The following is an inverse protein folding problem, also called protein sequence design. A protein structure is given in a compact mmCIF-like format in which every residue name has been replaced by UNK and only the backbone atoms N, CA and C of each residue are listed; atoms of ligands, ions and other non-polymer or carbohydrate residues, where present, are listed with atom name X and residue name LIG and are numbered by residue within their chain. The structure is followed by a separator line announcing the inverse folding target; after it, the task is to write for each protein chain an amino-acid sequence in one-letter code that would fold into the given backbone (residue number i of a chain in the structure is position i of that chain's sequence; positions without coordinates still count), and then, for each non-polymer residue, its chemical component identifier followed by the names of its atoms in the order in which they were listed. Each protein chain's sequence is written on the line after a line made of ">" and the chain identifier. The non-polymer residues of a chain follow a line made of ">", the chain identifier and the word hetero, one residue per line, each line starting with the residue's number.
data_IF_091925123789
#
_entry.id   IF_091925123789
#
_cell.length_a   1.000
_cell.length_b   1.000
_cell.length_c   1.000
_cell.angle_alpha   90.00
_cell.angle_beta   90.00
_cell.angle_gamma   90.00
#
_symmetry.space_group_name_H-M   'P 1'
#
loop_
_entity.id
_entity.type
_entity.pdbx_description
1 polymer ?
#
# COMPACT_ATOMS: atom_id res chain seq x y z
N UNK A 1 -5.18 0.50 -30.73
CA UNK A 1 -4.32 0.26 -29.70
C UNK A 1 -4.57 0.46 -28.60
N UNK A 2 -4.37 -0.14 -27.16
CA UNK A 2 -4.57 0.03 -26.14
C UNK A 2 -2.61 0.27 -25.28
N UNK A 3 -2.73 1.77 -25.01
CA UNK A 3 -0.95 2.02 -24.27
C UNK A 3 -1.39 2.14 -23.04
N UNK A 4 -1.00 1.39 -22.13
CA UNK A 4 -0.62 1.63 -20.56
C UNK A 4 0.74 2.15 -20.30
N UNK A 5 1.01 3.01 -18.83
CA UNK A 5 1.86 3.01 -18.49
C UNK A 5 2.65 2.93 -17.76
N UNK A 6 3.97 2.50 -17.35
CA UNK A 6 4.64 1.61 -16.38
C UNK A 6 5.57 2.96 -15.99
N UNK A 7 6.02 3.02 -14.47
CA UNK A 7 6.94 2.93 -13.86
C UNK A 7 8.44 1.72 -14.70
N UNK A 8 9.84 1.67 -14.33
CA UNK A 8 10.73 1.52 -14.94
C UNK A 8 11.38 -0.09 -14.38
N UNK A 9 10.64 0.13 -13.27
CA UNK A 9 10.77 -1.68 -11.86
C UNK A 9 9.28 -2.48 -12.43
N UNK A 10 8.37 -2.17 -12.87
CA UNK A 10 6.69 -2.55 -13.95
C UNK A 10 7.19 -2.94 -14.82
N UNK A 11 8.09 -2.10 -15.88
CA UNK A 11 8.47 -2.37 -16.74
C UNK A 11 9.91 -3.48 -16.89
N UNK A 12 10.46 -3.53 -15.86
CA UNK A 12 11.33 -4.60 -16.16
C UNK A 12 10.47 -6.00 -15.90
N UNK A 13 9.90 -5.72 -14.57
CA UNK A 13 8.69 -7.22 -14.26
C UNK A 13 8.35 -7.41 -15.39
N UNK A 14 7.86 -6.82 -16.15
CA UNK A 14 7.03 -7.28 -17.25
C UNK A 14 7.91 -7.90 -18.45
N UNK A 15 8.90 -7.30 -18.79
CA UNK A 15 10.36 -8.19 -19.77
C UNK A 15 10.82 -9.13 -18.91
N UNK A 16 10.79 -9.73 -18.27
CA UNK A 16 11.48 -10.83 -17.33
C UNK A 16 10.75 -12.22 -17.34
N UNK A 17 9.58 -11.48 -17.37
CA UNK A 17 8.23 -12.16 -17.07
C UNK A 17 8.41 -12.79 -18.72
N UNK A 18 8.04 -11.68 -19.58
CA UNK A 18 8.32 -12.08 -21.01
C UNK A 18 9.10 -12.90 -21.48
N UNK A 19 10.47 -12.78 -21.15
CA UNK A 19 11.06 -13.43 -21.27
C UNK A 19 10.84 -15.06 -20.38
N UNK A 20 10.83 -15.20 -19.28
CA UNK A 20 10.57 -16.71 -18.71
C UNK A 20 9.71 -17.43 -19.60
N UNK A 21 8.47 -16.68 -20.47
CA UNK A 21 7.52 -16.98 -21.00
C UNK A 21 7.82 -17.28 -22.42
N UNK A 22 9.12 -17.17 -22.95
CA UNK A 22 9.40 -17.30 -24.42
C UNK A 22 8.63 -16.55 -25.11
N UNK A 23 8.23 -14.70 -24.72
CA UNK A 23 7.15 -14.67 -25.29
C UNK A 23 7.95 -12.46 -25.59
N UNK A 24 7.11 -12.29 -26.84
CA UNK A 24 7.66 -10.84 -27.38
C UNK A 24 6.59 -10.29 -25.46
N UNK A 25 7.41 -8.78 -25.04
CA UNK A 25 6.94 -8.14 -24.38
C UNK A 25 5.38 -7.38 -24.43
N UNK A 26 4.87 -7.11 -26.07
CA UNK A 26 3.84 -7.40 -26.18
C UNK A 26 2.12 -8.21 -26.19
N UNK A 27 3.35 -9.40 -26.55
CA UNK A 27 2.51 -10.74 -26.97
C UNK A 27 2.35 -11.19 -25.51
N UNK A 28 2.88 -11.06 -24.34
CA UNK A 28 2.61 -11.25 -23.15
C UNK A 28 1.88 -10.69 -22.33
N UNK A 29 1.81 -9.19 -22.40
CA UNK A 29 0.95 -8.26 -21.92
C UNK A 29 -0.88 -8.70 -22.58
N UNK A 30 -0.66 -9.12 -23.85
CA UNK A 30 -1.86 -9.30 -24.53
C UNK A 30 -2.41 -10.20 -24.10
N UNK A 31 -1.42 -11.56 -23.77
CA UNK A 31 -2.01 -12.93 -23.35
C UNK A 31 -2.40 -12.46 -22.10
N UNK A 32 -1.58 -11.93 -21.10
CA UNK A 32 -2.08 -12.07 -20.03
C UNK A 32 -3.66 -10.88 -19.61
N UNK A 33 -3.80 -10.00 -20.61
CA UNK A 33 -5.03 -9.36 -20.20
C UNK A 33 -5.95 -9.69 -20.79
N UNK A 34 -5.62 -10.71 -22.10
CA UNK A 34 -7.21 -11.72 -22.33
C UNK A 34 -7.18 -12.68 -21.26
N UNK A 35 -6.17 -13.42 -20.52
CA UNK A 35 -6.31 -14.03 -19.49
C UNK A 35 -7.68 -13.77 -18.13
N UNK A 36 -6.81 -12.73 -17.84
CA UNK A 36 -7.68 -11.58 -16.65
C UNK A 36 -9.00 -11.79 -17.23
N UNK A 37 -8.93 -11.02 -18.43
CA UNK A 37 -10.84 -11.09 -19.03
C UNK A 37 -11.63 -12.40 -19.18
N UNK A 38 -11.08 -13.77 -19.38
CA UNK A 38 -11.63 -14.79 -19.55
C UNK A 38 -12.04 -14.94 -18.12
N UNK A 39 -11.25 -14.48 -16.90
CA UNK A 39 -11.59 -15.37 -15.52
C UNK A 39 -11.87 -13.99 -14.92
N UNK A 40 -12.71 -13.15 -15.17
CA UNK A 40 -12.92 -12.23 -14.78
C UNK A 40 -13.70 -12.21 -13.15
N UNK A 41 -13.80 -13.24 -12.59
CA UNK A 41 -14.96 -13.05 -11.34
C UNK A 41 -13.44 -13.29 -10.42
N UNK A 42 -11.99 -14.11 -10.85
CA UNK A 42 -11.16 -14.05 -10.34
C UNK A 42 -10.23 -12.83 -10.29
N UNK A 43 -10.38 -11.96 -11.22
CA UNK A 43 -9.94 -10.59 -11.59
C UNK A 43 -10.54 -9.69 -10.33
N UNK A 44 -11.57 -9.37 -10.60
CA UNK A 44 -12.59 -8.68 -9.80
C UNK A 44 -12.55 -8.71 -8.34
N UNK A 45 -12.23 -9.94 -7.68
CA UNK A 45 -11.98 -10.38 -6.49
C UNK A 45 -10.09 -9.71 -6.14
N UNK A 46 -9.71 -10.35 -6.98
CA UNK A 46 -7.97 -9.40 -6.94
C UNK A 46 -8.24 -8.12 -6.64
N UNK A 47 -8.68 -7.45 -7.71
CA UNK A 47 -8.78 -5.83 -8.11
C UNK A 47 -9.36 -5.35 -6.66
N UNK A 48 -10.51 -5.74 -5.92
CA UNK A 48 -10.97 -5.14 -4.98
C UNK A 48 -10.30 -5.79 -4.07
N UNK A 49 -9.68 -6.81 -3.45
CA UNK A 49 -8.94 -6.87 -2.36
C UNK A 49 -7.46 -6.15 -2.13
N UNK A 50 -7.01 -5.61 -3.54
CA UNK A 50 -5.72 -4.77 -3.40
C UNK A 50 -6.35 -3.45 -3.42
N UNK A 51 -7.89 -2.88 -3.98
CA UNK A 51 -8.19 -1.81 -3.51
C UNK A 51 -8.64 -1.56 -2.06
N UNK A 52 -9.04 -2.88 -1.19
CA UNK A 52 -9.28 -2.65 0.40
C UNK A 52 -8.24 -2.35 0.73
N UNK A 53 -7.33 -3.42 0.15
CA UNK A 53 -5.98 -2.81 1.18
C UNK A 53 -5.13 -1.25 1.31
N UNK A 54 -5.51 -0.69 -0.20
CA UNK A 54 -4.98 0.51 -0.24
C UNK A 54 -5.54 1.49 0.11
N UNK A 55 -6.89 1.24 0.70
CA UNK A 55 -8.03 1.92 1.55
C UNK A 55 -7.72 2.23 3.03
N UNK A 56 -7.45 1.00 3.53
CA UNK A 56 -6.94 0.98 4.73
C UNK A 56 -5.66 1.13 5.33
N UNK A 57 -4.94 0.94 4.60
CA UNK A 57 -3.46 1.69 4.42
C UNK A 57 -3.52 3.24 4.60
N UNK A 58 -4.30 3.94 3.40
CA UNK A 58 -4.32 5.42 3.46
C UNK A 58 -5.62 5.50 4.70
N UNK A 59 -6.30 5.26 4.96
CA UNK A 59 -7.01 5.33 6.76
C UNK A 59 -6.12 5.46 7.81
N UNK A 60 -4.82 5.04 8.02
CA UNK A 60 -3.89 5.29 8.79
C UNK A 60 -3.52 6.83 8.54
N UNK A 61 -3.84 8.18 7.36
CA UNK A 61 -3.04 9.15 6.72
C UNK A 61 -3.36 10.17 8.02
N UNK A 62 -4.83 10.13 8.62
CA UNK A 62 -5.22 11.42 9.26
C UNK A 62 -4.85 11.15 10.84
N UNK A 63 -4.28 9.71 10.96
CA UNK A 63 -3.57 9.53 12.26
C UNK A 63 -2.05 10.04 12.05
N UNK A 64 -1.18 9.82 11.60
CA UNK A 64 0.02 10.57 11.06
C UNK A 64 -0.13 11.92 10.76
N UNK A 65 -0.97 12.64 10.45
CA UNK A 65 -1.01 13.70 9.96
C UNK A 65 -1.46 15.08 11.42
N UNK A 66 -2.15 14.25 12.49
CA UNK A 66 -2.20 14.60 14.02
C UNK A 66 -0.97 14.59 14.69
N UNK A 67 -0.47 13.32 14.85
CA UNK A 67 0.81 12.85 14.94
C UNK A 67 2.25 14.36 14.61
N UNK A 68 1.85 13.90 13.53
CA UNK A 68 2.59 15.74 12.93
C UNK A 68 2.69 16.79 13.44
N UNK A 69 1.12 17.15 13.42
CA UNK A 69 0.80 18.80 13.99
C UNK A 69 1.43 18.95 15.85
N UNK A 70 0.96 17.43 16.47
CA UNK A 70 1.41 17.70 17.41
C UNK A 70 3.20 17.65 18.00
N UNK A 71 3.36 17.08 16.88
CA UNK A 71 4.96 17.10 17.26
C UNK A 71 5.68 18.70 17.18
N UNK A 72 5.03 18.88 15.42
CA UNK A 72 5.09 20.77 15.50
C UNK A 72 5.37 21.41 16.99
N UNK A 73 3.92 21.35 17.60
CA UNK A 73 3.83 22.18 18.50
C UNK A 73 4.43 21.76 20.06
N UNK A 74 5.01 20.07 19.97
CA UNK A 74 6.06 20.28 21.09
C UNK A 74 7.20 20.84 20.68
N UNK A 75 8.08 20.93 19.46
CA UNK A 75 8.97 21.72 18.44
C UNK A 75 9.53 23.06 19.31
N UNK A 76 7.77 23.61 18.88
CA UNK A 76 7.58 25.36 19.13
C UNK A 76 7.64 25.47 20.88
N UNK A 77 7.04 24.65 21.28
CA UNK A 77 7.09 24.89 23.17
C UNK A 77 8.30 24.73 23.31
N UNK A 78 9.14 23.98 23.31
CA UNK A 78 10.16 23.95 23.26
C UNK A 78 11.43 24.40 23.05
N UNK A 79 11.39 25.68 21.65
CA UNK A 79 12.13 26.32 21.26
C UNK A 79 11.83 27.60 22.03
N UNK A 80 10.57 27.57 23.29
CA UNK A 80 10.58 29.01 23.47
C UNK A 80 10.55 28.73 25.27
N UNK A 81 11.56 27.17 25.32
CA UNK A 81 11.44 27.00 26.40
C UNK A 81 10.19 26.88 27.81
N UNK A 82 9.37 26.51 27.24
CA UNK A 82 7.41 26.41 27.77
C UNK A 82 7.98 25.15 27.53
N UNK A 83 6.76 24.36 28.87
CA UNK A 83 6.03 23.06 28.87
C UNK A 83 5.48 22.42 27.55
N UNK A 84 5.72 21.14 27.09
CA UNK A 84 5.26 20.98 26.03
C UNK A 84 3.88 19.62 26.29
N UNK A 85 3.02 20.47 26.61
CA UNK A 85 1.59 19.16 27.34
C UNK A 85 1.55 17.97 25.92
N UNK A 86 1.81 18.36 24.81
CA UNK A 86 1.53 17.31 23.65
C UNK A 86 2.42 16.49 23.33
N UNK A 87 2.94 15.92 23.89
CA UNK A 87 4.57 15.30 24.13
C UNK A 87 3.82 13.64 23.98
N UNK A 88 3.45 13.88 25.31
CA UNK A 88 2.18 12.45 25.45
C UNK A 88 0.93 11.85 24.45
N UNK A 89 0.76 12.81 23.73
CA UNK A 89 -0.31 12.44 22.82
C UNK A 89 0.63 12.28 21.60
N UNK A 90 1.63 12.69 20.86
CA UNK A 90 2.68 12.20 20.12
C UNK A 90 2.83 11.04 20.30
N UNK A 91 3.29 10.36 21.46
CA UNK A 91 4.13 8.85 21.84
C UNK A 91 2.81 8.30 21.45
N UNK A 92 1.54 8.54 22.42
CA UNK A 92 0.28 7.22 22.28
C UNK A 92 -0.37 7.44 20.90
N UNK A 93 -0.04 8.38 20.20
CA UNK A 93 -0.34 8.30 18.73
C UNK A 93 0.25 7.59 18.18
N UNK A 94 1.76 7.69 17.76
CA UNK A 94 2.61 6.92 17.62
C UNK A 94 2.38 5.23 18.04
N UNK A 95 2.54 4.86 18.91
CA UNK A 95 1.82 3.61 19.50
C UNK A 95 0.78 3.06 18.84
N UNK A 96 -0.34 3.63 18.71
CA UNK A 96 -1.66 3.46 18.20
C UNK A 96 -1.18 3.30 17.05
N UNK A 97 -0.59 3.72 15.84
CA UNK A 97 -0.39 3.74 14.47
C UNK A 97 0.47 2.32 14.39
N UNK A 98 1.12 2.52 15.07
CA UNK A 98 2.00 1.46 15.25
C UNK A 98 1.08 0.12 15.26
N UNK A 99 0.51 -0.06 16.36
CA UNK A 99 -1.06 -1.38 16.86
C UNK A 99 -1.50 -1.69 15.19
N UNK A 100 -1.98 -0.38 14.82
CA UNK A 100 -3.06 0.01 13.73
C UNK A 100 -2.38 -1.08 12.32
N UNK A 101 -1.01 -0.53 12.04
CA UNK A 101 -0.46 -1.41 11.06
C UNK A 101 0.20 -2.89 11.25
N UNK A 102 0.22 -2.88 12.78
CA UNK A 102 0.33 -4.96 12.98
C UNK A 102 -0.98 -5.06 12.50
N UNK A 103 -1.91 -4.97 13.28
CA UNK A 103 -2.89 -5.60 12.66
C UNK A 103 -3.35 -5.43 11.29
N UNK A 104 -3.44 -4.51 10.72
CA UNK A 104 -3.15 -4.62 8.88
C UNK A 104 -2.25 -5.70 8.50
N UNK A 105 -1.00 -5.95 8.65
CA UNK A 105 -0.59 -7.04 8.53
C UNK A 105 -0.92 -8.06 8.89
N UNK A 106 -1.22 -8.48 9.92
CA UNK A 106 -1.84 -10.13 10.37
C UNK A 106 -2.83 -10.14 9.38
N UNK A 107 -3.88 -9.10 9.22
CA UNK A 107 -5.24 -9.63 8.73
C UNK A 107 -4.58 -9.73 7.22
N UNK A 108 -3.85 -9.50 6.29
CA UNK A 108 -3.27 -9.49 4.88
C UNK A 108 -2.52 -10.62 4.84
N UNK A 109 -1.85 -11.32 5.91
CA UNK A 109 -0.76 -12.50 6.07
C UNK A 109 -2.25 -13.66 6.45
N UNK A 110 -3.33 -13.34 6.98
CA UNK A 110 -4.65 -14.39 7.41
C UNK A 110 -4.92 -14.40 6.31
N UNK A 111 -5.49 -13.54 5.52
CA UNK A 111 -6.11 -13.42 3.65
C UNK A 111 -5.43 -14.16 2.64
N UNK A 112 -4.16 -14.06 2.77
CA UNK A 112 -3.36 -14.20 1.83
C UNK A 112 -2.62 -15.36 1.79
N UNK A 113 -3.50 -16.59 2.36
CA UNK A 113 -2.96 -18.37 2.12
C UNK A 113 -3.58 -18.69 1.02
N UNK A 114 -3.80 -18.76 -0.35
CA UNK A 114 -4.55 -19.66 -1.37
C UNK A 114 -4.17 -21.13 -0.57
N UNK A 115 -5.89 -21.80 -0.32
CA UNK A 115 -5.75 -23.33 -0.14
C UNK A 115 -4.93 -23.36 -1.58
N UNK A 116 -3.93 -24.70 -1.41
CA UNK A 116 -2.80 -25.28 -2.34
C UNK A 116 -3.93 -26.34 -3.50
#
# INVERSE_FOLDING_TARGET
>A
MIASRFNDAEKQSVLDAAAACAMTPSGFLAHAALSAARDLTRTEAEVAGEREMMRELFALGPALSRIGNNLNQVAAALNRDEPAPQARAVLDGVDQVRLDVYAFIQRYQDGGRPAA
#
